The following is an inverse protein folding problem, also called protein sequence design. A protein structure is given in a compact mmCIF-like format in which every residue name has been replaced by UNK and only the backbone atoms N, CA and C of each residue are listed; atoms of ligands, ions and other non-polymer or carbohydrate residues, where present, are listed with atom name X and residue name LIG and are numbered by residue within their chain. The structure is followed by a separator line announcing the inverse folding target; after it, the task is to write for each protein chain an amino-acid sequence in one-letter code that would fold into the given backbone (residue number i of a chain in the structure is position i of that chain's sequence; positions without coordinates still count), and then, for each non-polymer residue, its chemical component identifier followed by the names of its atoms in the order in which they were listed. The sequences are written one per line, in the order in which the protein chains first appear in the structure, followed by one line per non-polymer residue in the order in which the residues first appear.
data_IF_719863363268
#
_entry.id   IF_719863363268
#
_cell.length_a   1.000
_cell.length_b   1.000
_cell.length_c   1.000
_cell.angle_alpha   90.00
_cell.angle_beta   90.00
_cell.angle_gamma   90.00
#
_symmetry.space_group_name_H-M   'P 1'
#
loop_
_entity.id
_entity.type
_entity.pdbx_description
1 polymer ?
#
# COMPACT_ATOMS: atom_id res chain seq x y z
N UNK A 1 31.88 -31.82 23.57
CA UNK A 1 30.21 -31.96 23.09
C UNK A 1 29.72 -30.79 23.33
N UNK A 2 30.14 -29.63 24.52
CA UNK A 2 30.09 -28.25 24.27
C UNK A 2 30.60 -27.07 23.20
N UNK A 3 31.42 -27.29 22.76
CA UNK A 3 32.30 -27.09 21.35
C UNK A 3 31.13 -27.05 20.37
N UNK A 4 30.88 -27.97 20.08
CA UNK A 4 30.62 -28.45 18.86
C UNK A 4 29.33 -27.67 18.92
N UNK A 5 28.14 -27.52 19.87
CA UNK A 5 26.89 -27.09 20.43
C UNK A 5 27.18 -25.62 19.60
N UNK A 6 28.30 -24.66 20.12
CA UNK A 6 28.39 -23.29 20.46
C UNK A 6 28.80 -23.25 19.11
N UNK A 7 29.77 -24.21 17.95
CA UNK A 7 29.92 -23.61 16.48
C UNK A 7 28.98 -23.76 15.97
N UNK A 8 27.89 -25.03 15.81
CA UNK A 8 26.50 -24.96 15.27
C UNK A 8 25.78 -23.59 15.61
N UNK A 9 25.35 -23.36 16.71
CA UNK A 9 24.48 -22.27 16.78
C UNK A 9 25.07 -20.77 16.30
N UNK A 10 26.51 -20.77 16.28
CA UNK A 10 27.13 -19.79 15.76
C UNK A 10 26.91 -19.85 14.15
N UNK A 11 26.94 -20.89 13.56
CA UNK A 11 26.77 -21.37 12.06
C UNK A 11 25.69 -20.69 11.83
N UNK A 12 24.36 -21.31 12.55
CA UNK A 12 23.13 -20.85 12.16
C UNK A 12 22.62 -19.38 12.42
N UNK A 13 23.15 -18.75 13.19
CA UNK A 13 23.17 -17.50 13.49
C UNK A 13 23.40 -16.53 12.12
N UNK A 14 24.92 -16.93 11.77
CA UNK A 14 26.24 -16.45 10.93
C UNK A 14 24.75 -16.43 9.33
N UNK A 15 24.49 -17.95 9.49
CA UNK A 15 23.24 -18.35 8.14
C UNK A 15 22.71 -16.95 7.77
N UNK A 16 21.68 -17.23 9.52
CA UNK A 16 20.53 -16.05 9.28
C UNK A 16 20.43 -14.80 9.00
N UNK A 17 21.71 -14.23 9.63
CA UNK A 17 22.28 -12.85 9.68
C UNK A 17 22.68 -12.77 8.02
N UNK A 18 23.15 -13.45 7.42
CA UNK A 18 23.70 -13.36 5.76
C UNK A 18 22.14 -13.72 5.37
N UNK A 19 21.03 -14.43 5.51
CA UNK A 19 19.78 -14.39 4.74
C UNK A 19 19.30 -13.58 5.09
N UNK A 20 19.09 -12.61 6.43
CA UNK A 20 18.22 -10.73 6.68
C UNK A 20 18.69 -10.40 5.81
N UNK A 21 20.36 -10.45 6.05
CA UNK A 21 20.95 -9.11 5.13
C UNK A 21 20.22 -9.33 3.39
N UNK A 22 20.49 -10.30 3.24
CA UNK A 22 20.53 -10.34 1.20
C UNK A 22 18.86 -10.39 1.21
N UNK A 23 17.84 -10.54 1.94
CA UNK A 23 16.51 -9.89 2.07
C UNK A 23 16.28 -8.82 2.15
N UNK A 24 17.33 -8.40 2.89
CA UNK A 24 17.10 -6.60 3.24
C UNK A 24 17.85 -6.14 1.63
N UNK A 25 18.74 -6.44 1.07
CA UNK A 25 19.85 -6.07 -0.21
C UNK A 25 18.88 -6.63 -1.43
N UNK A 26 17.82 -7.56 -1.23
CA UNK A 26 17.22 -8.22 -2.69
C UNK A 26 16.11 -6.81 -2.73
N UNK A 27 15.93 -6.29 -2.01
CA UNK A 27 15.33 -5.03 -2.70
C UNK A 27 15.43 -4.39 -3.59
N UNK A 28 17.08 -3.93 -3.66
CA UNK A 28 17.97 -2.76 -3.79
C UNK A 28 18.78 -3.52 -5.03
N UNK A 29 18.16 -5.32 -5.13
CA UNK A 29 19.43 -6.21 -6.83
C UNK A 29 17.92 -6.15 -7.26
N UNK A 30 17.11 -6.91 -6.73
CA UNK A 30 16.03 -7.94 -7.63
C UNK A 30 15.24 -6.42 -8.46
N UNK A 31 15.25 -6.61 -10.59
CA UNK A 31 14.62 -5.80 -11.07
C UNK A 31 12.98 -5.79 -10.32
N UNK A 32 12.03 -4.30 -10.61
CA UNK A 32 11.01 -4.31 -10.19
C UNK A 32 10.33 -5.31 -11.15
N UNK A 33 9.30 -5.70 -10.80
CA UNK A 33 8.13 -6.30 -11.51
C UNK A 33 7.57 -5.02 -12.29
N UNK A 34 6.93 -5.62 -13.33
CA UNK A 34 6.65 -4.41 -14.16
C UNK A 34 4.67 -4.27 -14.01
N UNK A 35 4.79 -2.67 -13.50
CA UNK A 35 3.35 -2.66 -13.17
C UNK A 35 2.38 -2.81 -14.40
N UNK A 36 2.97 -2.93 -15.86
CA UNK A 36 2.07 -3.03 -16.54
C UNK A 36 1.28 -4.05 -16.79
N UNK A 37 1.94 -5.30 -15.65
CA UNK A 37 0.86 -6.37 -15.81
C UNK A 37 -0.20 -6.23 -15.12
N UNK A 38 -0.93 -5.12 -14.41
CA UNK A 38 -2.29 -4.81 -13.82
C UNK A 38 -2.85 -4.19 -14.76
N UNK A 39 -2.31 -3.73 -15.80
CA UNK A 39 -3.18 -2.74 -16.84
C UNK A 39 -3.85 -3.78 -17.73
N UNK A 40 -5.35 -3.49 -17.52
CA UNK A 40 -6.28 -4.36 -18.37
C UNK A 40 -6.26 -4.34 -19.99
N UNK A 41 -6.13 -3.34 -20.40
CA UNK A 41 -6.32 -3.24 -22.00
C UNK A 41 -5.04 -2.19 -22.97
N UNK A 42 -4.17 -1.74 -21.69
CA UNK A 42 -3.38 -0.59 -22.08
C UNK A 42 -3.04 0.60 -21.45
N UNK A 43 -2.52 1.27 -21.14
CA UNK A 43 -2.50 2.32 -20.52
C UNK A 43 -3.88 3.30 -20.21
N UNK A 44 -3.79 3.90 -19.38
CA UNK A 44 -5.37 4.59 -18.97
C UNK A 44 -6.36 3.82 -19.08
N UNK A 45 -6.44 2.67 -19.23
CA UNK A 45 -7.91 2.05 -19.25
C UNK A 45 -8.35 1.39 -17.93
N UNK A 46 -7.05 1.53 -16.66
CA UNK A 46 -6.95 0.78 -15.37
C UNK A 46 -7.03 1.79 -14.51
N UNK A 47 -7.58 1.54 -13.24
CA UNK A 47 -7.29 2.91 -12.10
C UNK A 47 -6.58 2.25 -11.15
N UNK A 48 -5.96 3.33 -10.12
CA UNK A 48 -5.28 2.84 -9.34
C UNK A 48 -5.77 3.84 -8.49
N UNK A 49 -6.55 3.32 -7.12
CA UNK A 49 -7.07 4.38 -5.95
C UNK A 49 -5.58 4.17 -4.40
N UNK A 50 -5.64 5.33 -4.47
CA UNK A 50 -4.31 5.84 -2.97
C UNK A 50 -4.89 6.44 -2.72
N UNK A 51 -4.90 5.97 -0.79
CA UNK A 51 -5.21 6.50 0.37
C UNK A 51 -3.85 7.26 0.49
N UNK A 52 -4.43 8.46 1.29
CA UNK A 52 -3.45 9.22 1.56
C UNK A 52 -2.38 10.10 0.72
N UNK A 53 -3.42 10.06 -0.45
CA UNK A 53 -2.61 10.34 -1.51
C UNK A 53 -2.86 12.19 -1.81
N UNK A 54 -2.92 13.02 -0.96
CA UNK A 54 -2.80 15.02 -0.74
C UNK A 54 -1.24 15.03 -0.52
N UNK A 55 -0.57 14.05 0.19
CA UNK A 55 1.25 14.64 0.53
C UNK A 55 1.99 13.65 0.56
N UNK A 56 3.33 13.37 0.43
CA UNK A 56 4.11 12.60 1.13
C UNK A 56 3.91 11.01 0.00
N UNK A 57 4.22 10.21 0.91
CA UNK A 57 4.67 8.87 0.18
C UNK A 57 3.34 8.39 -1.27
N UNK A 58 2.17 8.88 -0.05
CA UNK A 58 0.48 8.22 -0.91
C UNK A 58 0.79 9.83 -2.36
N UNK A 59 0.94 10.45 -2.74
CA UNK A 59 1.46 11.62 -3.70
C UNK A 59 2.69 11.20 -4.72
N UNK A 60 3.53 10.50 -3.88
CA UNK A 60 4.64 9.92 -4.79
C UNK A 60 4.07 8.75 -5.43
N UNK A 61 3.28 7.82 -4.75
CA UNK A 61 2.51 6.62 -5.38
C UNK A 61 1.88 6.69 -6.25
N UNK A 62 1.00 7.37 -6.01
CA UNK A 62 0.50 8.33 -7.41
C UNK A 62 0.70 8.60 -8.48
N UNK A 63 1.42 9.96 -8.43
CA UNK A 63 2.15 10.14 -9.49
C UNK A 63 3.42 9.41 -10.07
N UNK A 64 4.13 8.16 -9.37
CA UNK A 64 4.32 7.12 -9.93
C UNK A 64 3.63 5.96 -10.92
N UNK A 65 1.97 5.93 -10.48
CA UNK A 65 1.51 5.32 -11.47
C UNK A 65 0.90 5.87 -12.33
N UNK A 66 0.53 7.32 -12.49
CA UNK A 66 -0.25 8.13 -13.23
C UNK A 66 1.06 7.98 -14.82
N UNK A 67 2.34 8.44 -14.25
CA UNK A 67 3.41 8.28 -15.02
C UNK A 67 3.50 6.67 -16.08
N UNK A 68 2.97 5.61 -15.00
CA UNK A 68 2.81 4.20 -15.85
C UNK A 68 1.33 4.28 -16.82
N UNK A 69 1.00 5.21 -16.69
CA UNK A 69 -0.30 5.09 -17.75
C UNK A 69 -1.42 4.48 -16.74
N UNK A 70 -1.55 4.54 -15.70
CA UNK A 70 -2.92 3.99 -14.97
C UNK A 70 -3.81 5.88 -14.94
N UNK A 71 -5.46 5.41 -14.58
CA UNK A 71 -5.82 6.73 -14.30
C UNK A 71 -5.60 6.86 -13.02
N UNK A 72 -5.83 7.61 -12.01
CA UNK A 72 -5.45 7.88 -10.47
C UNK A 72 -7.02 8.03 -9.90
N UNK A 73 -7.53 7.44 -8.48
CA UNK A 73 -8.63 7.91 -7.40
C UNK A 73 -7.60 8.29 -6.39
N UNK A 74 -7.50 9.78 -6.21
CA UNK A 74 -6.83 10.18 -5.02
C UNK A 74 -7.79 10.51 -3.99
N UNK A 75 -7.70 9.84 -2.64
CA UNK A 75 -8.56 9.90 -1.31
C UNK A 75 -7.78 10.26 -0.66
N UNK A 76 -7.98 10.96 0.01
CA UNK A 76 -7.65 12.19 1.45
C UNK A 76 -9.02 12.53 2.22
N UNK A 77 -8.86 13.63 3.59
CA UNK A 77 -9.43 14.36 4.19
C UNK A 77 -10.02 15.50 3.64
N UNK A 78 -8.87 16.54 3.15
CA UNK A 78 -8.47 17.31 2.53
C UNK A 78 -8.83 17.84 1.04
N UNK A 79 -9.95 18.23 0.88
CA UNK A 79 -10.23 18.30 -0.77
C UNK A 79 -8.85 19.82 -1.50
N UNK A 80 -8.81 20.39 -1.11
CA UNK A 80 -7.89 21.49 -1.68
C UNK A 80 -6.77 21.06 -1.95
N UNK A 81 -6.33 19.84 -0.46
CA UNK A 81 -4.83 19.46 -1.05
C UNK A 81 -4.87 18.61 -1.82
N UNK A 82 -6.59 18.02 -1.84
CA UNK A 82 -6.24 16.30 -3.16
C UNK A 82 -6.44 17.33 -4.41
N UNK A 83 -6.99 18.69 -4.89
CA UNK A 83 -7.04 19.36 -5.71
C UNK A 83 -5.78 19.95 -6.12
N UNK A 84 -4.75 20.13 -5.38
CA UNK A 84 -3.76 20.63 -5.21
C UNK A 84 -2.68 19.53 -6.18
N UNK A 85 -2.66 18.24 -5.06
CA UNK A 85 -1.90 17.02 -5.97
C UNK A 85 -2.84 16.59 -7.30
N UNK A 86 -3.92 16.74 -7.48
CA UNK A 86 -4.55 16.50 -9.02
C UNK A 86 -3.89 17.12 -9.81
N UNK A 87 -3.82 18.67 -9.60
CA UNK A 87 -3.00 19.96 -10.46
C UNK A 87 -1.25 19.51 -10.50
N UNK A 88 -1.33 19.10 -9.47
CA UNK A 88 0.56 18.34 -9.69
C UNK A 88 0.72 17.12 -10.33
N UNK A 89 0.22 16.42 -10.66
CA UNK A 89 0.05 14.73 -11.38
C UNK A 89 -0.45 15.48 -12.66
N UNK A 90 -1.38 15.98 -13.17
CA UNK A 90 -1.67 16.44 -14.22
C UNK A 90 -0.50 17.41 -15.24
N UNK A 91 -0.29 18.30 -14.55
CA UNK A 91 1.34 19.29 -15.39
C UNK A 91 2.30 18.46 -14.66
N UNK A 92 2.59 16.89 -14.44
CA UNK A 92 4.05 16.71 -14.27
C UNK A 92 3.74 15.35 -15.94
N UNK A 93 2.57 14.70 -16.07
CA UNK A 93 2.14 14.00 -16.41
C UNK A 93 2.41 14.41 -18.55
N UNK A 94 1.58 15.86 -18.40
CA UNK A 94 1.87 16.72 -19.21
C UNK A 94 2.96 17.14 -19.75
N UNK A 95 4.13 17.20 -18.67
CA UNK A 95 5.46 17.89 -18.76
C UNK A 95 6.38 16.37 -19.54
N UNK A 96 6.19 15.30 -18.79
CA UNK A 96 7.00 13.61 -19.26
C UNK A 96 6.18 13.66 -20.91
N UNK A 97 5.31 14.50 -21.61
CA UNK A 97 4.77 13.96 -22.69
C UNK A 97 4.38 12.53 -23.01
N UNK A 98 3.38 11.97 -21.75
CA UNK A 98 2.79 11.14 -22.03
C UNK A 98 1.64 10.87 -23.13
N UNK A 99 1.41 10.08 -23.93
CA UNK A 99 0.85 9.49 -24.69
C UNK A 99 -0.91 9.13 -24.36
N UNK A 100 -1.59 10.22 -24.09
CA UNK A 100 -2.84 9.78 -23.55
C UNK A 100 -3.41 10.83 -22.24
N UNK A 101 -4.49 11.05 -22.15
CA UNK A 101 -5.37 12.15 -21.20
C UNK A 101 -5.69 11.21 -19.81
N UNK A 102 -4.62 11.30 -19.08
CA UNK A 102 -5.00 10.70 -17.15
C UNK A 102 -5.91 11.45 -16.87
N UNK A 103 -6.67 10.85 -16.67
CA UNK A 103 -7.81 11.05 -15.82
C UNK A 103 -7.48 10.80 -14.14
N UNK A 104 -7.60 12.03 -13.49
CA UNK A 104 -8.06 11.90 -11.94
C UNK A 104 -9.50 12.04 -11.34
N UNK A 105 -9.72 11.03 -10.45
CA UNK A 105 -10.85 11.28 -9.44
C UNK A 105 -10.93 11.69 -8.00
N UNK A 106 -11.18 12.73 -7.44
CA UNK A 106 -11.04 12.75 -5.94
C UNK A 106 -12.15 12.12 -5.48
N UNK A 107 -11.81 11.30 -3.69
CA UNK A 107 -12.47 10.82 -2.82
C UNK A 107 -12.46 11.42 -1.65
N UNK A 108 -13.00 11.92 -1.04
CA UNK A 108 -13.02 12.76 -0.07
C UNK A 108 -12.98 11.42 1.70
N UNK A 109 -12.62 11.20 1.91
CA UNK A 109 -12.87 10.12 3.33
C UNK A 109 -11.59 10.65 4.46
N UNK A 110 -12.33 10.87 5.43
CA UNK A 110 -11.25 11.28 6.61
C UNK A 110 -11.08 9.49 7.44
N UNK A 111 -9.80 9.07 7.11
CA UNK A 111 -9.88 7.41 7.68
C UNK A 111 -9.82 7.32 9.34
N UNK A 112 -9.87 8.46 9.97
CA UNK A 112 -9.93 8.87 11.27
C UNK A 112 -11.62 8.44 11.79
N UNK A 113 -12.61 9.32 11.17
CA UNK A 113 -13.64 9.88 11.32
C UNK A 113 -14.55 9.37 10.41
N UNK A 114 -14.58 8.51 9.09
CA UNK A 114 -15.32 8.13 8.26
C UNK A 114 -15.94 7.28 8.72
N UNK A 115 -17.35 7.38 8.86
CA UNK A 115 -18.65 5.91 9.03
C UNK A 115 -18.55 4.66 7.77
N UNK A 116 -18.82 3.74 8.50
CA UNK A 116 -18.93 2.57 7.69
C UNK A 116 -19.76 2.70 6.36
N UNK A 117 -20.50 3.39 6.41
CA UNK A 117 -21.84 3.68 5.13
C UNK A 117 -20.85 4.52 4.66
N UNK A 118 -20.47 5.79 4.76
CA UNK A 118 -19.21 6.95 4.16
C UNK A 118 -18.25 6.23 3.56
N UNK A 119 -17.52 5.26 3.92
CA UNK A 119 -16.95 4.83 3.04
C UNK A 119 -17.63 3.29 2.19
N UNK A 120 -18.36 2.93 2.54
CA UNK A 120 -19.03 2.07 1.12
C UNK A 120 -19.90 2.85 0.36
N UNK A 121 -20.24 3.91 0.12
CA UNK A 121 -20.79 4.77 -0.38
C UNK A 121 -19.58 5.57 -1.11
N UNK A 122 -18.66 5.68 -0.65
CA UNK A 122 -17.57 6.23 -1.68
C UNK A 122 -17.05 5.17 -2.63
N UNK A 123 -16.92 4.01 -2.22
CA UNK A 123 -16.53 2.50 -2.82
C UNK A 123 -17.30 2.48 -3.94
N UNK A 124 -18.64 2.63 -3.44
CA UNK A 124 -20.08 2.28 -4.39
C UNK A 124 -19.87 3.12 -5.89
N UNK A 125 -19.25 4.28 -5.62
CA UNK A 125 -19.26 5.63 -6.41
C UNK A 125 -18.13 5.36 -7.27
N UNK A 126 -17.04 4.34 -6.90
CA UNK A 126 -16.02 3.57 -8.04
C UNK A 126 -16.48 2.58 -8.87
N UNK A 127 -17.72 1.81 -8.80
CA UNK A 127 -18.21 1.32 -9.16
C UNK A 127 -18.07 0.81 -11.16
N UNK A 128 -17.93 2.15 -11.30
CA UNK A 128 -17.69 2.33 -13.03
C UNK A 128 -16.03 2.51 -13.45
N UNK A 129 -15.47 2.04 -12.43
CA UNK A 129 -13.77 2.68 -13.00
C UNK A 129 -13.03 1.08 -12.78
N UNK A 130 -12.46 0.40 -13.81
CA UNK A 130 -11.89 -0.57 -13.71
C UNK A 130 -10.56 -0.32 -12.79
N UNK A 131 -10.78 -0.62 -11.08
CA UNK A 131 -9.93 -0.64 -10.20
C UNK A 131 -8.70 -1.63 -10.44
N UNK A 132 -7.69 -1.69 -10.54
CA UNK A 132 -6.80 -2.74 -10.40
C UNK A 132 -5.79 -2.77 -9.29
N UNK A 133 -5.29 -1.48 -8.89
CA UNK A 133 -4.54 -1.33 -7.59
C UNK A 133 -4.91 -0.61 -7.27
N UNK A 134 -5.34 -1.23 -5.56
CA UNK A 134 -5.10 -0.27 -4.13
C UNK A 134 -3.67 -0.47 -3.40
N UNK A 135 -3.84 1.22 -3.09
CA UNK A 135 -2.44 1.44 -1.90
C UNK A 135 -3.30 2.44 -1.27
N UNK A 136 -3.42 1.32 0.31
CA UNK A 136 -3.36 1.70 1.75
C UNK A 136 -2.16 2.60 2.21
N UNK A 137 -2.50 3.74 1.83
CA UNK A 137 -1.29 4.65 2.15
C UNK A 137 -2.00 5.60 3.34
N UNK A 138 -2.61 5.27 4.61
CA UNK A 138 -3.18 5.69 5.45
C UNK A 138 -2.29 5.53 6.77
N UNK A 139 -1.56 6.72 7.08
CA UNK A 139 -0.62 6.20 8.39
C UNK A 139 -0.06 7.39 8.55
N UNK A 140 -0.21 7.47 10.36
CA UNK A 140 0.35 8.93 10.85
C UNK A 140 -0.26 8.94 12.20
N UNK A 141 -0.30 9.83 13.54
CA UNK A 141 -0.97 10.05 14.15
C UNK A 141 -2.51 11.07 13.98
N UNK A 142 -3.69 10.68 14.54
CA UNK A 142 -4.59 11.49 14.29
C UNK A 142 -4.10 13.16 14.69
N UNK A 143 -5.24 14.05 13.34
CA UNK A 143 -4.49 15.65 13.46
C UNK A 143 -4.54 15.88 14.84
N UNK A 144 -5.60 15.59 15.93
CA UNK A 144 -5.18 16.76 16.98
C UNK A 144 -4.41 15.66 17.62
N UNK A 145 -3.37 14.37 17.87
CA UNK A 145 -2.41 14.25 18.27
C UNK A 145 -1.12 14.47 17.18
N UNK A 146 -0.98 15.33 16.50
CA UNK A 146 0.55 15.53 16.11
C UNK A 146 1.54 16.50 16.37
N UNK A 147 1.34 16.80 17.91
CA UNK A 147 1.79 17.65 18.89
C UNK A 147 1.96 16.97 19.63
N UNK A 148 1.83 15.18 20.20
CA UNK A 148 2.33 14.57 20.98
C UNK A 148 2.44 13.54 20.75
N UNK A 149 3.91 13.42 19.99
CA UNK A 149 4.52 12.25 18.88
C UNK A 149 4.38 11.13 19.91
N UNK A 150 4.74 11.15 21.48
CA UNK A 150 4.99 10.13 22.39
C UNK A 150 4.02 10.33 23.68
N UNK A 151 2.67 9.86 23.46
CA UNK A 151 2.29 9.89 24.49
C UNK A 151 2.20 8.74 25.43
N UNK A 152 2.29 8.00 26.41
CA UNK A 152 2.21 7.17 27.44
C UNK A 152 0.34 6.58 27.37
N UNK A 153 0.69 5.31 27.44
CA UNK A 153 -0.76 4.53 27.20
C UNK A 153 -1.35 5.10 28.20
N UNK A 154 -1.16 4.94 29.69
CA UNK A 154 -1.84 5.71 30.31
C UNK A 154 -2.43 6.86 30.61
N UNK A 155 -1.46 7.81 29.88
CA UNK A 155 -1.94 9.07 29.24
C UNK A 155 -2.81 9.43 28.40
N UNK A 156 -3.18 8.27 27.35
CA UNK A 156 -4.31 7.90 26.26
C UNK A 156 -5.65 8.07 26.38
N UNK A 157 -6.45 9.31 26.05
CA UNK A 157 -7.91 9.02 26.41
C UNK A 157 -8.36 7.80 25.17
N UNK A 158 -9.58 7.54 25.81
CA UNK A 158 -10.33 6.52 24.80
C UNK A 158 -10.25 6.62 23.36
N UNK A 159 -10.67 7.89 23.37
CA UNK A 159 -11.02 8.39 21.65
C UNK A 159 -9.37 9.00 21.05
N UNK A 160 -8.56 8.84 21.49
CA UNK A 160 -6.98 9.04 21.05
C UNK A 160 -6.91 7.60 20.83
N UNK A 161 -7.09 6.52 21.96
CA UNK A 161 -6.91 5.47 21.16
C UNK A 161 -7.43 4.78 20.37
N UNK A 162 -8.68 4.69 20.17
CA UNK A 162 -9.61 4.42 18.95
C UNK A 162 -9.39 5.25 17.60
N UNK A 163 -8.90 6.21 17.81
CA UNK A 163 -8.82 7.62 16.59
C UNK A 163 -7.47 6.68 16.16
N UNK A 164 -6.37 6.37 16.59
CA UNK A 164 -5.18 5.58 16.73
C UNK A 164 -5.72 4.54 15.82
N UNK A 165 -6.14 3.42 15.61
CA UNK A 165 -6.78 2.18 15.56
C UNK A 165 -7.33 2.21 14.03
N UNK A 166 -8.46 3.10 14.47
CA UNK A 166 -9.08 3.54 13.32
C UNK A 166 -8.17 3.94 11.96
N UNK A 167 -7.20 5.01 11.67
CA UNK A 167 -6.51 5.52 10.76
C UNK A 167 -5.71 4.83 10.81
N UNK A 168 -5.25 3.60 11.64
CA UNK A 168 -4.07 3.30 11.15
C UNK A 168 -4.08 1.93 10.52
N UNK A 169 -4.89 0.76 11.22
CA UNK A 169 -6.06 -0.78 10.95
C UNK A 169 -7.16 -0.31 10.47
N UNK A 170 -8.41 -0.19 10.86
CA UNK A 170 -9.35 -0.32 10.55
C UNK A 170 -10.14 0.28 9.30
N UNK A 171 -9.69 1.20 8.67
CA UNK A 171 -9.71 1.76 7.69
C UNK A 171 -9.35 1.08 6.45
N UNK A 172 -8.32 1.16 6.49
CA UNK A 172 -7.47 0.00 5.41
C UNK A 172 -7.93 -1.61 5.63
N UNK A 173 -8.42 -2.07 6.47
CA UNK A 173 -8.93 -3.39 6.59
C UNK A 173 -10.81 -3.18 5.62
N UNK A 174 -11.31 -2.27 6.52
CA UNK A 174 -12.58 -1.73 5.79
C UNK A 174 -12.53 -1.67 4.06
N UNK A 175 -11.31 -0.55 3.59
CA UNK A 175 -11.53 -0.38 2.15
C UNK A 175 -11.21 -1.54 1.60
N UNK A 176 -10.13 -2.57 2.29
CA UNK A 176 -10.05 -3.46 1.30
C UNK A 176 -10.54 -4.39 0.56
N UNK A 177 -11.56 -4.87 2.11
CA UNK A 177 -12.66 -5.98 1.82
C UNK A 177 -13.69 -5.31 1.22
N UNK A 178 -14.24 -3.81 1.08
CA UNK A 178 -14.80 -3.50 0.27
C UNK A 178 -14.55 -3.41 -1.58
N UNK A 179 -12.89 -3.09 -1.48
CA UNK A 179 -12.60 -3.14 -2.90
C UNK A 179 -12.01 -4.51 -3.46
N UNK A 180 -12.38 -5.76 -2.31
CA UNK A 180 -11.76 -6.84 -2.79
C UNK A 180 -12.67 -7.52 -3.99
N UNK A 181 -13.72 -7.66 -4.09
CA UNK A 181 -14.45 -7.99 -5.01
C UNK A 181 -14.32 -7.06 -6.33
N UNK A 182 -14.59 -5.99 -6.52
CA UNK A 182 -13.94 -5.33 -7.36
C UNK A 182 -12.57 -5.43 -7.95
N UNK A 183 -11.50 -5.30 -7.60
CA UNK A 183 -10.09 -5.73 -7.79
C UNK A 183 -10.48 -7.75 -8.14
N UNK A 184 -11.01 -8.71 -7.62
CA UNK A 184 -10.86 -9.61 -7.78
C UNK A 184 -11.67 -9.67 -9.48
N UNK A 185 -12.74 -8.78 -10.24
CA UNK A 185 -13.28 -9.22 -11.17
C UNK A 185 -12.57 -8.17 -12.39
N UNK A 186 -11.57 -7.00 -12.06
CA UNK A 186 -10.65 -6.38 -12.79
C UNK A 186 -9.55 -6.72 -12.93
N UNK A 187 -9.08 -8.39 -11.97
CA UNK A 187 -7.78 -8.24 -12.14
C UNK A 187 -7.26 -9.02 -13.65
N UNK A 188 -5.60 -8.92 -13.11
CA UNK A 188 -4.90 -8.93 -12.24
C UNK A 188 -4.34 -7.85 -11.56
N UNK A 189 -4.72 -7.81 -10.09
CA UNK A 189 -4.78 -6.46 -9.49
C UNK A 189 -3.33 -6.65 -8.19
N UNK A 190 -3.35 -5.45 -7.61
CA UNK A 190 -2.66 -5.46 -6.76
C UNK A 190 -3.06 -4.82 -5.20
N UNK A 191 -2.89 -5.15 -4.25
CA UNK A 191 -3.22 -4.13 -2.74
C UNK A 191 -1.78 -4.25 -1.78
N UNK A 192 -1.29 -2.32 -1.87
CA UNK A 192 -0.22 -1.96 -1.16
C UNK A 192 -0.73 -1.86 0.33
N UNK A 193 0.00 -2.21 1.21
CA UNK A 193 -0.12 -1.69 2.57
C UNK A 193 0.69 -1.16 3.37
N UNK A 194 0.51 0.53 3.03
CA UNK A 194 2.31 1.10 3.99
C UNK A 194 2.00 0.63 4.84
N UNK A 195 2.88 0.02 5.57
CA UNK A 195 3.56 -0.28 7.07
C UNK A 195 4.34 0.73 7.68
N UNK A 196 4.83 0.28 9.16
CA UNK A 196 6.04 1.03 9.62
C UNK A 196 7.46 -0.03 10.22
N UNK A 197 8.57 0.72 10.10
CA UNK A 197 9.92 -0.02 10.65
C UNK A 197 9.36 -0.37 12.05
N UNK A 198 8.13 0.30 12.89
CA UNK A 198 8.06 0.48 14.28
C UNK A 198 7.78 -1.08 14.42
N UNK A 199 7.12 -2.32 13.62
CA UNK A 199 6.57 -3.63 13.59
C UNK A 199 7.85 -4.36 13.85
N UNK A 200 8.81 -3.66 13.86
CA UNK A 200 10.22 -4.47 14.29
C UNK A 200 10.16 -4.68 15.86
N UNK A 201 11.12 -5.88 16.17
CA UNK A 201 11.47 -5.49 17.64
C UNK A 201 12.32 -4.56 18.14
N UNK A 202 12.99 -3.85 17.41
CA UNK A 202 13.89 -1.99 17.86
C UNK A 202 12.98 -1.32 17.54
N UNK A 203 11.78 -1.40 17.42
CA UNK A 203 10.63 -0.20 16.50
C UNK A 203 9.66 0.35 17.69
N UNK A 204 9.44 -1.04 18.36
CA UNK A 204 8.34 -0.41 19.72
C UNK A 204 9.19 0.49 20.67
N UNK A 205 9.17 1.83 20.46
CA UNK A 205 9.33 2.93 21.47
C UNK A 205 8.00 3.20 22.39
N UNK A 206 9.00 3.41 23.45
CA UNK A 206 8.16 4.34 24.57
C UNK A 206 6.89 5.43 24.04
N UNK A 207 5.63 5.46 24.17
CA UNK A 207 4.86 5.96 23.68
C UNK A 207 4.25 5.72 22.67
N UNK A 208 4.42 4.38 21.69
CA UNK A 208 3.95 4.35 20.47
C UNK A 208 3.19 3.35 20.35
N UNK A 209 2.61 2.33 21.68
CA UNK A 209 1.74 1.25 22.20
C UNK A 209 0.85 0.84 20.91
N UNK A 210 -0.17 1.95 21.03
CA UNK A 210 -1.26 1.44 19.65
C UNK A 210 -1.10 1.25 18.49
N UNK A 211 -0.10 2.77 18.49
CA UNK A 211 0.25 2.67 16.79
C UNK A 211 0.87 1.36 16.16
N UNK A 212 1.99 1.46 17.11
CA UNK A 212 2.30 -0.34 16.97
C UNK A 212 1.66 -1.67 16.83
N UNK A 213 0.97 -1.64 17.83
CA UNK A 213 -0.22 -2.55 17.43
C UNK A 213 -0.89 -2.47 16.23
N UNK A 214 -1.47 -1.18 16.30
CA UNK A 214 -1.85 -1.16 14.68
C UNK A 214 -1.27 -1.58 13.41
N UNK A 215 0.18 -1.35 13.28
CA UNK A 215 1.12 -1.49 12.28
C UNK A 215 1.20 -3.10 12.18
N UNK A 216 1.49 -3.62 13.45
CA UNK A 216 1.63 -5.31 13.58
C UNK A 216 0.59 -5.88 12.64
N UNK A 217 -0.85 -5.34 13.20
CA UNK A 217 -2.25 -5.38 12.90
C UNK A 217 -1.99 -5.75 11.13
N UNK A 218 -1.51 -4.19 10.66
CA UNK A 218 -1.55 -4.49 9.04
C UNK A 218 -0.20 -5.29 8.53
N UNK A 219 0.48 -5.95 9.02
CA UNK A 219 1.32 -6.75 8.68
C UNK A 219 0.91 -7.95 8.55
N UNK A 220 0.08 -8.45 10.15
CA UNK A 220 -0.44 -9.89 10.18
C UNK A 220 -1.87 -9.81 8.96
N UNK A 221 -2.59 -8.63 8.58
CA UNK A 221 -3.44 -8.59 7.81
C UNK A 221 -3.21 -8.65 6.19
N UNK A 222 -1.78 -7.92 5.90
CA UNK A 222 -1.35 -8.32 4.74
C UNK A 222 -0.77 -9.57 4.27
N UNK A 223 -0.04 -10.47 4.81
CA UNK A 223 0.43 -11.90 5.33
C UNK A 223 -0.67 -12.82 4.77
N UNK A 224 -1.97 -12.39 5.27
CA UNK A 224 -3.13 -13.40 5.73
C UNK A 224 -3.94 -13.24 4.34
N UNK A 225 -4.04 -12.25 3.75
CA UNK A 225 -5.12 -12.02 2.49
C UNK A 225 -3.87 -12.51 1.66
N UNK A 226 -2.35 -12.19 1.58
CA UNK A 226 -1.83 -12.65 0.18
C UNK A 226 -1.68 -13.73 0.53
N UNK A 227 -2.11 -14.78 1.27
CA UNK A 227 -2.44 -16.51 1.40
C UNK A 227 -3.23 -16.74 0.57
N UNK A 228 -4.95 -16.12 1.16
CA UNK A 228 -5.97 -16.38 0.79
C UNK A 228 -6.05 -16.19 -0.54
N UNK A 229 -5.60 -14.95 -1.53
CA UNK A 229 -5.57 -14.85 -2.51
C UNK A 229 -4.74 -15.71 -3.35
N UNK A 230 -3.80 -16.44 -3.04
CA UNK A 230 -3.16 -17.11 -3.44
C UNK A 230 -3.72 -18.48 -3.60
N UNK A 231 -4.16 -19.14 -2.53
CA UNK A 231 -5.39 -19.81 -2.37
C UNK A 231 -6.31 -19.95 -3.15
N UNK A 232 -7.30 -19.03 -3.68
CA UNK A 232 -8.08 -18.56 -4.74
C UNK A 232 -7.51 -18.72 -5.54
N UNK A 233 -6.48 -18.00 -6.24
CA UNK A 233 -6.39 -18.10 -7.36
C UNK A 233 -5.44 -19.72 -7.77
N UNK A 234 -5.08 -20.13 -6.82
CA UNK A 234 -5.04 -21.66 -7.13
C UNK A 234 -6.03 -22.61 -7.06
N UNK A 235 -7.06 -22.64 -6.87
CA UNK A 235 -8.69 -23.31 -6.69
C UNK A 235 -9.09 -23.04 -8.48
N UNK A 236 -8.71 -21.41 -8.65
CA UNK A 236 -9.00 -21.29 -10.06
C UNK A 236 -8.50 -22.00 -10.71
N UNK A 237 -7.08 -22.08 -10.85
CA UNK A 237 -6.52 -22.82 -11.90
C UNK A 237 -6.98 -24.46 -12.14
N UNK A 238 -7.92 -24.87 -11.30
CA UNK A 238 -8.00 -26.44 -10.88
C UNK A 238 -9.12 -26.99 -11.66
N UNK A 239 -9.90 -25.84 -11.64
CA UNK A 239 -11.39 -25.35 -12.48
C UNK A 239 -11.57 -25.16 -13.68
N UNK A 240 -11.84 -25.90 -14.92
CA UNK A 240 -11.62 -25.94 -16.26
C UNK A 240 -12.81 -25.08 -16.16
N UNK A 241 -12.87 -23.54 -15.49
CA UNK A 241 -14.01 -22.52 -15.67
C UNK A 241 -13.55 -21.64 -16.94
N UNK A 242 -15.11 -21.50 -17.77
CA UNK A 242 -14.49 -20.10 -18.62
C UNK A 242 -14.25 -18.99 -17.92
N UNK A 243 -13.57 -17.76 -18.52
CA UNK A 243 -12.42 -17.12 -18.01
C UNK A 243 -13.30 -16.10 -17.11
N UNK A 244 -13.54 -16.31 -16.05
CA UNK A 244 -14.59 -15.12 -15.26
C UNK A 244 -12.94 -14.76 -14.52
N UNK A 245 -12.53 -14.10 -14.86
CA UNK A 245 -11.79 -13.18 -14.05
C UNK A 245 -10.39 -13.33 -13.07
N UNK A 246 -9.55 -13.88 -14.23
CA UNK A 246 -8.18 -14.12 -13.40
C UNK A 246 -7.49 -13.76 -12.26
N UNK A 247 -7.76 -14.03 -11.06
CA UNK A 247 -7.05 -13.31 -9.71
C UNK A 247 -5.81 -13.67 -10.19
N UNK A 248 -5.06 -12.92 -11.26
CA UNK A 248 -3.51 -13.60 -11.33
C UNK A 248 -2.95 -12.38 -10.04
N UNK A 249 -2.69 -12.95 -9.42
CA UNK A 249 -1.60 -12.40 -8.20
C UNK A 249 -1.75 -11.44 -7.21
N UNK A 250 -2.62 -11.30 -6.91
CA UNK A 250 -2.42 -10.38 -5.41
C UNK A 250 -1.18 -9.87 -4.89
N UNK A 251 -0.47 -9.11 -5.03
CA UNK A 251 0.74 -8.76 -4.23
C UNK A 251 0.41 -8.01 -2.82
N UNK A 252 0.42 -8.77 -1.23
CA UNK A 252 0.49 -7.82 -0.42
C UNK A 252 1.83 -7.00 -0.40
N UNK A 253 2.08 -5.94 -0.08
CA UNK A 253 3.36 -5.45 -0.15
C UNK A 253 3.28 -4.21 1.22
N UNK A 254 3.84 -4.58 2.66
CA UNK A 254 4.47 -3.72 3.38
C UNK A 254 5.46 -2.57 3.20
N UNK A 255 5.50 -1.51 3.47
CA UNK A 255 6.65 -0.55 3.16
C UNK A 255 7.97 -0.80 2.79
N UNK A 256 8.83 -1.77 4.02
CA UNK A 256 9.89 -1.95 3.46
C UNK A 256 10.21 -3.05 2.07
N UNK A 257 9.22 -3.78 1.46
CA UNK A 257 9.12 -4.22 0.09
C UNK A 257 9.21 -3.56 -1.07
N UNK A 258 8.22 -2.32 -0.63
CA UNK A 258 6.96 -1.57 -1.70
C UNK A 258 8.18 -0.58 -2.83
N UNK A 259 8.99 -0.14 -2.52
CA UNK A 259 9.62 0.93 -2.89
C UNK A 259 10.78 0.68 -3.93
N UNK A 260 11.10 -0.12 -3.86
CA UNK A 260 12.22 -1.00 -4.59
C UNK A 260 11.21 -1.43 -5.92
N UNK A 261 10.40 -1.28 -5.94
CA UNK A 261 9.35 -1.61 -7.06
C UNK A 261 9.12 -0.75 -7.61
N UNK A 262 8.51 0.46 -7.13
CA UNK A 262 8.22 1.84 -7.62
C UNK A 262 8.99 2.78 -7.82
N UNK A 263 10.10 2.92 -7.21
CA UNK A 263 10.84 3.93 -6.96
C UNK A 263 12.32 3.94 -8.49
N UNK A 264 12.53 3.22 -8.85
CA UNK A 264 13.70 2.26 -10.06
C UNK A 264 13.23 2.78 -11.24
N UNK A 265 12.13 3.20 -12.08
CA UNK A 265 12.51 3.64 -12.94
C UNK A 265 12.99 5.12 -13.61
N UNK A 266 13.20 5.81 -12.65
CA UNK A 266 14.39 7.16 -12.92
C UNK A 266 15.60 7.42 -12.42
N UNK A 267 16.21 5.96 -12.60
CA UNK A 267 17.62 6.19 -12.41
C UNK A 267 18.04 5.81 -13.71
N UNK A 268 17.79 4.82 -14.94
CA UNK A 268 18.05 4.33 -16.17
C UNK A 268 18.08 5.41 -17.43
N UNK A 269 17.56 7.07 -17.11
CA UNK A 269 17.45 7.56 -17.94
C UNK A 269 17.90 9.70 -17.86
N UNK A 270 18.72 9.43 -17.68
CA UNK A 270 19.27 11.17 -17.52
C UNK A 270 20.38 10.91 -18.70
N UNK A 271 20.27 11.85 -19.43
CA UNK A 271 20.90 12.45 -20.45
C UNK A 271 22.27 12.57 -19.79
N UNK A 272 23.18 12.20 -20.43
CA UNK A 272 24.54 12.72 -19.99
C UNK A 272 24.71 14.68 -20.60
N UNK A 273 25.01 15.04 -19.34
CA UNK A 273 26.06 16.28 -19.44
C UNK A 273 27.27 16.31 -18.92
#
# INVERSE_FOLDING_TARGET
MLDQALETIGLVWVLYSAYRLYDALALWILPAVPLTRYQKNGPFESWALVTGASAGIGLGCAQELALRGFNVVLCGHDVDELEDARALIESECRLRRLKGDIAVRLVVLDAAASSAPQVQAAVDGLADLDVTVLVNNTSGLPAQQQQQQQQLLREMSVDDVDATIDLNARFMARLTRLMAPALARNGPSLVLNVGSSTTTAAGSEPGSAVYSAAKAFVASFSRALAREMKAEGASSLRRHDPPRGRISRFGVYTYSRALGSIGRADTLNRPTL
#
